data_IF_410745725619
#
_entry.id   IF_410745725619
#
_cell.length_a   1.000
_cell.length_b   1.000
_cell.length_c   1.000
_cell.angle_alpha   90.00
_cell.angle_beta   90.00
_cell.angle_gamma   90.00
#
_symmetry.space_group_name_H-M   'P 1'
#
loop_
_entity.id
_entity.type
_entity.pdbx_description
1 polymer ?
#
# COMPACT_ATOMS: atom_id res chain seq x y z
N UNK A 1 -3.42 42.27 5.84
CA UNK A 1 -2.59 41.41 5.32
C UNK A 1 -1.97 40.53 6.53
N UNK A 2 -2.63 39.68 6.85
CA UNK A 2 -1.84 38.16 7.20
C UNK A 2 -0.78 37.27 6.40
N UNK A 3 0.33 37.56 6.86
CA UNK A 3 1.08 36.76 6.51
C UNK A 3 0.54 35.31 6.00
N UNK A 4 0.68 34.33 5.26
CA UNK A 4 0.36 33.23 4.86
C UNK A 4 1.28 32.68 5.51
N UNK A 5 1.63 31.85 6.87
CA UNK A 5 2.38 31.16 7.46
C UNK A 5 2.25 29.76 6.71
N UNK A 6 3.49 29.68 6.08
CA UNK A 6 3.61 28.30 5.51
C UNK A 6 3.26 27.59 7.48
N UNK A 7 2.12 26.69 7.33
CA UNK A 7 2.33 25.54 8.60
C UNK A 7 3.08 24.28 7.91
N UNK A 8 4.16 24.36 8.48
CA UNK A 8 5.21 23.45 8.25
C UNK A 8 5.10 22.41 9.28
N UNK A 9 4.66 21.21 9.15
CA UNK A 9 4.29 19.92 10.20
C UNK A 9 5.80 19.11 9.93
N UNK A 10 6.83 19.58 10.84
CA UNK A 10 7.61 18.75 11.35
C UNK A 10 7.45 17.74 12.07
N UNK A 11 8.01 16.90 12.05
CA UNK A 11 8.07 15.76 13.06
C UNK A 11 9.35 16.05 13.42
N UNK A 12 9.86 16.63 14.36
CA UNK A 12 11.41 17.34 15.05
C UNK A 12 11.77 15.84 15.31
N UNK A 13 11.82 14.90 15.10
CA UNK A 13 12.61 13.34 15.33
C UNK A 13 12.99 12.88 13.85
N UNK A 14 12.37 13.28 13.01
CA UNK A 14 12.75 12.76 11.50
C UNK A 14 13.48 13.80 10.45
N UNK A 15 14.63 12.83 10.33
CA UNK A 15 15.54 13.50 8.92
C UNK A 15 14.82 13.05 7.87
N UNK A 16 13.55 12.42 7.67
CA UNK A 16 13.40 11.58 5.84
C UNK A 16 12.28 12.33 5.73
N UNK A 17 11.48 13.21 6.33
CA UNK A 17 9.72 13.32 5.58
C UNK A 17 10.08 15.07 6.29
N UNK A 18 9.25 16.26 5.33
CA UNK A 18 8.49 17.12 5.87
C UNK A 18 7.11 17.33 5.77
N UNK A 19 5.89 17.82 6.12
CA UNK A 19 4.83 18.13 5.97
C UNK A 19 4.64 19.37 5.90
N UNK A 20 4.09 19.94 4.62
CA UNK A 20 3.77 21.06 3.98
C UNK A 20 2.16 21.25 3.53
N UNK A 21 1.73 22.56 3.83
CA UNK A 21 0.77 22.95 2.96
C UNK A 21 0.63 23.02 1.75
N UNK A 22 -0.47 22.06 0.68
CA UNK A 22 -0.24 22.35 -0.25
C UNK A 22 -1.69 23.09 -1.03
N UNK A 23 -1.59 24.18 -1.44
CA UNK A 23 -3.03 24.97 -2.34
C UNK A 23 -3.83 23.90 -2.44
N UNK A 24 -5.39 24.20 -2.14
CA UNK A 24 -6.13 22.93 -2.89
C UNK A 24 -6.54 21.51 -2.46
N UNK A 25 -4.87 21.12 -1.82
CA UNK A 25 -5.23 19.63 -1.84
C UNK A 25 -4.77 19.23 0.16
N UNK A 26 -4.83 20.59 0.80
CA UNK A 26 -4.46 20.38 2.12
C UNK A 26 -3.35 20.37 2.48
N UNK A 27 -2.77 19.13 3.25
CA UNK A 27 -1.19 18.77 3.07
C UNK A 27 -0.89 17.75 2.83
N UNK A 28 0.78 17.92 2.11
CA UNK A 28 1.41 16.68 1.74
C UNK A 28 2.81 16.69 2.22
N UNK A 29 2.92 14.94 2.45
CA UNK A 29 4.35 14.67 2.69
C UNK A 29 5.32 15.03 1.67
N UNK A 30 6.65 15.21 1.59
CA UNK A 30 7.62 15.51 1.32
C UNK A 30 8.84 14.88 1.76
N UNK A 31 9.84 14.22 0.89
CA UNK A 31 11.56 13.74 0.98
C UNK A 31 12.37 15.19 1.66
N UNK A 32 12.72 15.42 2.71
CA UNK A 32 13.56 15.77 3.23
C UNK A 32 15.26 16.01 2.13
N UNK A 33 15.86 14.59 2.45
CA UNK A 33 16.66 13.71 0.86
C UNK A 33 16.53 12.89 0.30
N UNK A 34 16.75 12.34 -0.18
CA UNK A 34 17.40 11.13 -1.09
C UNK A 34 17.07 9.98 -0.63
N UNK A 35 15.96 9.40 -0.66
CA UNK A 35 15.65 8.10 -0.15
C UNK A 35 15.33 6.56 -0.69
N UNK A 36 16.25 5.84 -0.35
CA UNK A 36 16.17 4.49 -0.91
C UNK A 36 14.93 3.71 -1.05
N UNK A 37 14.85 2.71 -2.19
CA UNK A 37 14.19 1.98 -2.31
C UNK A 37 14.41 0.94 -1.00
N UNK A 38 12.87 0.35 -0.23
CA UNK A 38 12.89 -0.41 0.91
C UNK A 38 12.98 0.76 2.24
N UNK A 39 13.39 2.17 1.83
CA UNK A 39 13.74 3.05 3.56
C UNK A 39 12.62 3.11 4.17
N UNK A 40 11.98 2.67 5.53
CA UNK A 40 10.64 2.86 6.11
C UNK A 40 10.75 4.44 6.28
N UNK A 41 10.30 5.11 6.20
CA UNK A 41 9.91 6.02 5.99
C UNK A 41 9.01 6.87 7.32
N UNK A 42 8.34 6.36 7.81
CA UNK A 42 7.10 6.25 8.69
C UNK A 42 6.94 5.22 9.75
N UNK A 43 7.52 5.07 11.06
CA UNK A 43 6.90 3.91 11.74
C UNK A 43 6.14 4.35 13.33
N UNK A 44 4.85 4.38 13.41
CA UNK A 44 3.70 4.69 13.96
C UNK A 44 2.71 3.55 14.20
N UNK A 45 2.44 3.88 15.68
CA UNK A 45 1.32 2.81 15.75
C UNK A 45 -0.09 4.18 16.04
N UNK A 46 -1.29 3.30 16.53
CA UNK A 46 -2.63 3.94 15.58
C UNK A 46 -2.58 4.92 16.80
N UNK A 47 -3.33 5.90 16.28
CA UNK A 47 -4.37 7.27 17.83
C UNK A 47 -5.51 6.20 17.66
N UNK A 48 -5.88 5.99 16.66
CA UNK A 48 -7.44 5.18 17.20
C UNK A 48 -7.66 4.20 16.53
N UNK A 49 -8.12 3.03 16.87
CA UNK A 49 -8.91 1.77 16.01
C UNK A 49 -10.18 1.75 16.39
N UNK A 50 -10.61 0.91 15.49
CA UNK A 50 -11.86 0.73 15.04
C UNK A 50 -12.45 -0.07 13.94
N UNK A 51 -13.80 -0.76 13.91
CA UNK A 51 -14.07 -1.45 13.30
C UNK A 51 -14.77 -1.20 12.21
N UNK A 52 -14.33 -1.73 10.70
CA UNK A 52 -14.78 -0.84 9.61
C UNK A 52 -16.51 -0.87 9.99
N UNK A 53 -16.91 0.24 8.80
CA UNK A 53 -18.66 0.19 8.63
C UNK A 53 -18.89 0.88 10.59
N UNK A 54 -18.22 1.26 11.46
CA UNK A 54 -18.77 1.68 12.87
C UNK A 54 -19.22 3.09 12.67
N UNK A 55 -20.25 3.08 13.67
CA UNK A 55 -21.37 4.05 13.53
C UNK A 55 -20.90 5.24 14.58
N UNK A 56 -20.99 6.44 14.05
CA UNK A 56 -20.99 7.58 15.09
C UNK A 56 -20.56 7.55 16.60
N UNK A 57 -21.54 7.29 17.29
CA UNK A 57 -21.79 7.10 18.64
C UNK A 57 -20.62 6.15 18.89
N UNK A 58 -19.95 4.69 18.33
CA UNK A 58 -19.08 4.25 18.26
C UNK A 58 -17.33 4.41 18.52
N UNK A 59 -17.52 5.44 17.05
CA UNK A 59 -16.41 6.33 17.12
C UNK A 59 -16.41 7.40 18.07
N UNK A 60 -17.31 7.69 18.54
CA UNK A 60 -16.99 8.73 20.01
C UNK A 60 -16.71 8.25 21.62
N UNK A 61 -17.20 6.75 21.24
CA UNK A 61 -17.09 6.43 22.98
C UNK A 61 -15.84 6.16 22.86
N UNK A 62 -15.00 5.67 21.87
CA UNK A 62 -13.66 5.30 21.35
C UNK A 62 -12.57 6.28 21.88
N UNK A 63 -13.33 7.43 21.27
CA UNK A 63 -12.46 9.17 21.13
C UNK A 63 -12.54 9.90 22.54
N UNK A 64 -13.88 9.70 23.51
CA UNK A 64 -13.22 10.15 24.39
C UNK A 64 -13.07 9.45 25.67
N UNK A 65 -11.96 8.37 24.94
CA UNK A 65 -11.33 7.43 26.42
C UNK A 65 -9.78 8.03 25.72
N UNK A 66 -9.42 8.53 24.69
CA UNK A 66 -8.24 9.26 24.40
C UNK A 66 -7.62 9.92 25.28
N UNK A 67 -6.44 10.21 25.72
CA UNK A 67 -5.72 11.43 26.16
C UNK A 67 -6.03 12.41 25.45
N UNK A 68 -5.85 13.51 25.74
CA UNK A 68 -6.05 14.95 25.15
C UNK A 68 -5.00 15.12 23.56
N UNK A 69 -4.00 14.82 23.78
CA UNK A 69 -2.67 15.39 22.84
C UNK A 69 -3.52 14.26 21.21
N UNK A 70 -3.74 12.79 21.88
CA UNK A 70 -4.21 12.33 20.78
C UNK A 70 -5.82 12.12 20.04
N UNK A 71 -6.42 13.19 21.16
CA UNK A 71 -7.38 13.82 20.59
C UNK A 71 -7.24 14.85 19.79
N UNK A 72 -6.20 16.00 20.26
CA UNK A 72 -6.14 17.32 19.41
C UNK A 72 -5.36 16.39 17.85
N UNK A 73 -4.79 15.74 18.14
CA UNK A 73 -3.81 15.26 16.78
C UNK A 73 -4.92 14.83 15.85
N UNK A 74 -5.82 13.87 15.96
CA UNK A 74 -7.31 13.16 15.42
C UNK A 74 -7.87 14.79 14.77
N UNK A 75 -8.45 15.36 15.53
CA UNK A 75 -8.98 16.66 15.48
C UNK A 75 -8.24 17.61 14.26
N UNK A 76 -7.43 17.24 14.15
CA UNK A 76 -6.02 18.31 12.83
C UNK A 76 -6.46 17.82 11.72
N UNK A 77 -6.73 16.31 11.90
CA UNK A 77 -6.80 15.66 10.13
C UNK A 77 -7.87 16.40 9.33
N UNK A 78 -7.69 16.17 8.30
CA UNK A 78 -8.85 16.62 7.32
C UNK A 78 -9.93 15.97 7.02
N UNK A 79 -10.99 16.47 6.94
CA UNK A 79 -12.58 16.27 7.00
C UNK A 79 -13.01 16.22 6.03
N UNK A 80 -13.14 15.31 4.73
CA UNK A 80 -13.41 15.62 3.48
C UNK A 80 -15.18 15.77 3.39
N UNK A 81 -16.08 15.87 4.32
CA UNK A 81 -17.52 15.52 4.39
C UNK A 81 -18.18 16.53 5.08
N UNK A 82 -17.98 17.70 5.64
CA UNK A 82 -18.53 18.70 5.72
C UNK A 82 -19.98 18.31 6.60
N UNK A 83 -20.41 17.81 6.01
CA UNK A 83 -22.27 17.61 6.13
C UNK A 83 -22.64 16.31 7.38
N UNK A 84 -21.49 15.57 7.23
CA UNK A 84 -21.05 14.55 8.37
C UNK A 84 -20.85 15.13 9.80
N UNK A 85 -21.13 13.51 10.91
CA UNK A 85 -20.67 13.92 12.13
C UNK A 85 -19.29 14.70 11.61
N UNK A 86 -18.41 15.37 12.72
CA UNK A 86 -16.64 16.09 12.72
C UNK A 86 -16.27 14.39 12.71
N UNK A 87 -16.24 14.04 13.50
CA UNK A 87 -15.24 12.66 13.77
C UNK A 87 -15.69 11.27 12.70
N UNK A 88 -16.79 11.15 12.51
CA UNK A 88 -16.85 10.52 11.22
C UNK A 88 -16.73 10.99 9.90
N UNK A 89 -16.75 11.95 9.57
CA UNK A 89 -16.01 12.45 8.32
C UNK A 89 -14.67 12.52 8.46
N UNK A 90 -13.83 12.84 9.87
CA UNK A 90 -12.25 12.23 9.70
C UNK A 90 -12.03 10.86 9.86
N UNK A 91 -13.09 9.99 10.43
CA UNK A 91 -12.26 8.52 10.44
C UNK A 91 -12.33 8.14 8.78
N UNK A 92 -13.76 8.62 8.35
CA UNK A 92 -13.54 8.03 7.12
C UNK A 92 -12.65 8.85 6.11
N UNK A 93 -12.31 9.71 5.97
CA UNK A 93 -10.93 10.44 5.55
C UNK A 93 -9.94 9.88 5.56
N UNK A 94 -9.46 9.23 6.35
CA UNK A 94 -8.43 9.04 7.17
C UNK A 94 -7.53 7.77 7.25
N UNK A 95 -8.82 7.06 7.74
CA UNK A 95 -8.39 5.51 8.30
C UNK A 95 -8.03 4.61 7.18
N UNK A 96 -7.07 3.67 7.65
CA UNK A 96 -6.31 2.85 6.57
C UNK A 96 -6.77 1.23 7.23
N UNK A 97 -6.98 0.31 6.52
CA UNK A 97 -7.65 -1.00 7.17
C UNK A 97 -5.82 -1.76 7.47
N UNK A 98 -6.42 -2.36 8.93
CA UNK A 98 -4.93 -2.68 9.55
C UNK A 98 -4.51 -4.00 8.70
N UNK A 99 -4.86 -4.85 7.56
CA UNK A 99 -4.46 -5.65 6.55
C UNK A 99 -5.35 -5.54 5.74
N UNK A 100 -4.76 -6.34 4.79
CA UNK A 100 -5.75 -6.52 3.60
C UNK A 100 -6.74 -7.73 4.02
N UNK A 101 -8.42 -7.15 3.35
CA UNK A 101 -9.80 -7.58 4.39
C UNK A 101 -9.38 -7.85 5.89
N UNK A 102 -8.75 -6.71 6.37
CA UNK A 102 -9.48 -6.40 7.59
C UNK A 102 -10.17 -5.67 7.67
N UNK A 103 -11.76 -6.33 9.08
CA UNK A 103 -12.52 -5.49 9.32
C UNK A 103 -12.23 -4.53 10.25
N UNK A 104 -10.60 -4.02 10.63
CA UNK A 104 -10.21 -3.26 11.55
C UNK A 104 -9.94 -1.95 11.06
N UNK A 105 -9.81 -0.79 11.12
CA UNK A 105 -9.23 0.35 10.36
C UNK A 105 -8.45 1.17 11.80
N UNK A 106 -7.90 1.87 11.02
CA UNK A 106 -6.44 2.64 12.30
C UNK A 106 -6.53 4.32 11.60
N UNK A 107 -6.42 5.28 12.54
CA UNK A 107 -6.26 6.29 12.29
C UNK A 107 -4.36 6.36 12.97
N UNK A 108 -4.00 7.35 11.68
CA UNK A 108 -2.49 7.20 12.07
C UNK A 108 -2.14 8.99 12.01
N UNK A 109 -1.32 9.32 12.73
CA UNK A 109 -0.90 11.05 12.76
C UNK A 109 -0.35 11.38 11.21
N UNK A 110 0.98 10.94 11.00
CA UNK A 110 1.46 11.43 9.78
C UNK A 110 1.06 10.33 8.43
N UNK A 111 1.04 9.12 8.23
CA UNK A 111 0.62 8.29 7.38
C UNK A 111 -0.83 9.18 7.14
N UNK A 112 -1.76 9.18 7.57
CA UNK A 112 -3.07 9.97 7.00
C UNK A 112 -3.11 11.26 6.15
N UNK A 113 -1.49 11.98 6.57
CA UNK A 113 -1.41 12.87 5.49
C UNK A 113 -0.94 13.01 4.35
N UNK A 114 -0.38 11.88 3.97
CA UNK A 114 -0.01 10.99 2.84
C UNK A 114 -0.70 11.47 1.96
N UNK A 115 -0.77 12.03 0.62
CA UNK A 115 -1.70 12.04 -0.56
C UNK A 115 -1.89 10.97 -1.55
N UNK A 116 -2.98 11.08 -2.05
CA UNK A 116 -2.98 10.02 -3.10
C UNK A 116 -2.40 10.27 -4.68
N UNK A 117 -1.66 9.27 -5.12
CA UNK A 117 -1.40 9.05 -6.61
C UNK A 117 -1.61 7.56 -7.17
N UNK A 118 -2.19 7.59 -8.62
CA UNK A 118 -2.30 6.04 -8.79
C UNK A 118 -0.93 5.84 -9.44
N UNK A 119 0.51 6.44 -9.72
CA UNK A 119 2.00 6.26 -9.36
C UNK A 119 2.62 6.49 -8.25
N UNK A 120 2.04 5.55 -7.54
CA UNK A 120 2.30 5.93 -6.03
C UNK A 120 3.82 5.67 -5.79
N UNK A 121 4.68 6.48 -5.18
CA UNK A 121 6.26 6.14 -4.76
C UNK A 121 6.28 5.82 -3.43
N UNK A 122 5.04 5.55 -2.17
CA UNK A 122 5.28 4.63 -1.20
C UNK A 122 4.08 3.72 -0.88
N UNK A 123 4.24 2.87 -0.14
CA UNK A 123 2.90 2.34 0.27
C UNK A 123 3.14 1.97 1.66
N UNK A 124 1.78 1.80 2.28
CA UNK A 124 1.78 1.27 3.83
C UNK A 124 1.93 -0.01 4.46
N UNK A 125 2.04 -0.93 5.16
CA UNK A 125 1.98 -2.18 5.38
C UNK A 125 1.73 -1.90 6.88
N UNK A 126 1.17 -2.82 7.47
CA UNK A 126 0.81 -2.92 9.19
C UNK A 126 1.68 -4.44 9.36
N UNK A 127 2.39 -3.86 10.91
CA UNK A 127 2.56 -5.05 11.58
C UNK A 127 2.55 -5.32 12.95
N UNK A 128 1.34 -6.55 12.96
CA UNK A 128 1.13 -6.80 13.90
C UNK A 128 1.60 -8.17 14.92
N UNK A 129 3.06 -7.99 14.07
CA UNK A 129 4.10 -9.46 14.72
C UNK A 129 5.03 -9.04 16.07
N UNK A 130 4.77 -10.03 17.06
CA UNK A 130 6.21 -9.88 17.97
C UNK A 130 5.40 -8.55 19.17
N UNK A 131 4.41 -8.53 19.48
CA UNK A 131 2.90 -7.52 19.78
C UNK A 131 3.48 -6.02 19.52
N UNK A 132 4.22 -5.83 18.11
CA UNK A 132 4.32 -4.62 17.85
C UNK A 132 2.92 -4.73 17.05
N UNK A 133 2.55 -2.97 16.95
CA UNK A 133 1.02 -2.52 16.32
C UNK A 133 1.12 -1.79 15.87
N UNK A 134 1.76 -1.52 14.84
CA UNK A 134 2.45 -0.36 13.50
C UNK A 134 2.20 -0.14 12.19
N UNK A 135 1.42 0.74 12.07
CA UNK A 135 1.97 0.78 10.43
C UNK A 135 3.19 1.51 10.06
N UNK A 136 3.52 1.19 9.12
CA UNK A 136 4.76 2.02 8.16
C UNK A 136 4.66 2.26 6.93
N UNK A 137 4.97 3.19 6.92
CA UNK A 137 5.02 3.81 5.24
C UNK A 137 6.36 3.55 4.78
N UNK A 138 6.87 3.23 3.40
CA UNK A 138 7.99 2.50 2.60
C UNK A 138 8.63 3.20 1.32
N UNK A 139 8.81 3.35 1.35
CA UNK A 139 9.67 4.16 0.25
C UNK A 139 9.64 2.71 -1.29
N UNK A 140 8.71 2.56 -1.97
CA UNK A 140 8.40 1.73 -3.22
C UNK A 140 9.39 1.66 -4.76
N UNK A 141 10.25 3.00 -4.15
CA UNK A 141 11.33 3.22 -5.43
C UNK A 141 12.34 4.27 -4.46
N UNK A 142 13.37 4.05 -5.31
CA UNK A 142 14.28 5.55 -5.52
C UNK A 142 13.12 6.74 -5.19
N UNK A 143 13.33 7.73 -4.19
CA UNK A 143 12.91 9.22 -4.26
C UNK A 143 13.61 9.63 -3.99
N UNK A 144 13.69 10.85 -4.52
CA UNK A 144 14.59 12.21 -4.33
C UNK A 144 14.18 13.33 -3.61
N UNK A 145 14.99 13.90 -3.33
CA UNK A 145 15.09 15.21 -2.21
C UNK A 145 13.69 16.13 -2.79
N UNK A 146 12.67 16.83 -2.22
CA UNK A 146 11.85 17.37 -2.64
C UNK A 146 10.62 16.94 -3.12
N UNK A 147 10.60 15.09 -3.70
CA UNK A 147 9.29 14.53 -4.33
C UNK A 147 8.43 14.42 -2.92
N UNK A 148 7.48 14.75 -3.56
CA UNK A 148 6.28 14.55 -2.51
C UNK A 148 6.00 12.88 -2.61
N UNK A 149 5.76 12.47 -1.13
CA UNK A 149 5.37 11.41 -0.79
C UNK A 149 4.16 10.69 -0.64
N UNK A 150 3.82 9.86 -1.82
CA UNK A 150 2.37 9.49 -2.25
C UNK A 150 2.11 8.29 -1.90
N UNK A 151 0.85 7.37 -1.67
CA UNK A 151 0.43 6.27 -2.03
C UNK A 151 -0.68 5.79 -2.74
N UNK A 152 -1.15 4.74 -3.16
CA UNK A 152 -2.44 4.33 -3.46
C UNK A 152 -3.42 4.12 -2.64
N UNK A 153 -4.51 4.83 -2.66
CA UNK A 153 -5.64 4.95 -1.83
C UNK A 153 -6.95 3.77 -2.04
N UNK A 154 -6.57 3.29 -3.29
CA UNK A 154 -7.36 2.56 -4.18
C UNK A 154 -6.90 1.35 -4.89
N UNK A 155 -7.16 0.54 -5.14
CA UNK A 155 -6.80 -1.03 -6.23
C UNK A 155 -6.21 -0.14 -7.09
N UNK A 156 -5.05 -0.60 -7.29
CA UNK A 156 -3.81 -0.67 -8.64
C UNK A 156 -4.55 -1.29 -10.33
N UNK A 157 -4.33 -0.94 -11.13
CA UNK A 157 -4.39 -1.32 -12.15
C UNK A 157 -6.10 -1.17 -12.75
N UNK A 158 -7.10 -0.05 -12.26
CA UNK A 158 -8.52 -0.02 -12.45
C UNK A 158 -8.07 1.26 -13.98
N UNK A 159 -9.13 1.37 -14.60
CA UNK A 159 -9.44 2.23 -15.59
C UNK A 159 -9.60 3.39 -14.93
N UNK A 160 -9.13 4.70 -16.13
CA UNK A 160 -8.71 6.05 -15.48
C UNK A 160 -10.68 6.62 -14.80
N UNK A 161 -11.54 6.45 -15.49
CA UNK A 161 -13.10 6.65 -15.99
C UNK A 161 -13.27 6.02 -14.20
N UNK A 162 -13.06 4.22 -13.63
CA UNK A 162 -13.19 4.17 -12.17
C UNK A 162 -12.58 4.78 -11.59
N UNK A 163 -11.41 4.72 -11.26
CA UNK A 163 -10.29 5.38 -10.41
C UNK A 163 -11.30 7.12 -9.98
N UNK A 164 -11.47 7.65 -11.39
CA UNK A 164 -11.75 8.99 -10.81
C UNK A 164 -13.41 8.83 -10.16
N UNK A 165 -14.33 7.87 -10.62
CA UNK A 165 -15.14 7.32 -9.99
C UNK A 165 -15.13 7.38 -8.58
N UNK A 166 -14.38 6.52 -8.16
CA UNK A 166 -14.01 6.14 -7.03
C UNK A 166 -13.47 7.34 -5.65
N UNK A 167 -12.37 7.71 -6.62
CA UNK A 167 -11.99 8.60 -5.90
C UNK A 167 -12.85 9.76 -5.44
N UNK A 168 -13.40 10.36 -6.68
CA UNK A 168 -14.62 11.54 -6.06
C UNK A 168 -15.83 11.18 -5.13
N UNK A 169 -16.00 9.41 -5.13
CA UNK A 169 -17.16 9.47 -4.70
C UNK A 169 -16.89 9.32 -2.82
N UNK A 170 -15.20 8.50 -2.86
CA UNK A 170 -14.76 8.46 -1.33
C UNK A 170 -14.59 9.40 -0.82
N UNK A 171 -13.54 10.54 -1.44
CA UNK A 171 -12.29 11.82 -0.74
C UNK A 171 -13.03 12.89 -1.46
N UNK A 172 -13.98 12.72 -2.14
CA UNK A 172 -14.68 13.96 -2.97
C UNK A 172 -13.28 14.41 -4.42
N UNK A 173 -12.39 14.07 -4.20
CA UNK A 173 -11.52 14.94 -5.30
C UNK A 173 -11.10 13.93 -6.59
N UNK A 174 -10.53 14.72 -7.90
CA UNK A 174 -10.50 14.08 -8.96
C UNK A 174 -8.32 13.95 -9.21
N UNK A 175 -8.55 12.84 -9.29
CA UNK A 175 -6.64 12.64 -9.58
C UNK A 175 -6.10 13.57 -10.32
N UNK A 176 -5.12 13.68 -10.30
CA UNK A 176 -4.01 14.62 -12.03
C UNK A 176 -2.84 14.41 -11.70
N UNK A 177 -2.26 12.88 -11.37
CA UNK A 177 -0.98 11.96 -11.56
C UNK A 177 -0.82 12.30 -12.40
N UNK A 178 0.26 11.61 -12.91
CA UNK A 178 0.92 11.71 -14.17
C UNK A 178 -0.31 10.37 -15.53
N UNK A 179 -0.07 9.18 -14.37
CA UNK A 179 -1.15 8.02 -15.34
C UNK A 179 -2.49 8.63 -15.35
N UNK A 180 -2.86 9.54 -14.35
CA UNK A 180 -4.26 10.14 -14.75
C UNK A 180 -4.28 10.73 -16.45
N UNK A 181 -2.95 11.96 -16.35
CA UNK A 181 -2.99 12.30 -17.75
C UNK A 181 -2.96 11.71 -18.92
N UNK A 182 -1.84 10.66 -18.59
CA UNK A 182 -1.21 9.56 -19.99
C UNK A 182 -2.72 8.91 -20.54
N UNK A 183 -3.47 8.47 -19.44
CA UNK A 183 -4.65 7.81 -19.77
C UNK A 183 -5.96 8.23 -20.08
N UNK A 184 -5.75 9.78 -20.17
CA UNK A 184 -6.39 10.48 -21.27
C UNK A 184 -6.41 10.46 -22.28
N UNK A 185 -5.50 10.19 -22.72
CA UNK A 185 -4.96 10.99 -24.10
C UNK A 185 -4.33 9.02 -24.73
N UNK A 186 -3.98 8.03 -24.04
CA UNK A 186 -3.62 6.87 -24.55
C UNK A 186 -4.91 5.58 -24.15
N UNK A 187 -6.02 5.60 -24.74
CA UNK A 187 -6.94 4.81 -24.49
C UNK A 187 -6.77 3.34 -24.56
N UNK A 188 -5.50 2.98 -24.92
CA UNK A 188 -4.78 1.33 -25.18
C UNK A 188 -4.40 1.20 -23.65
N UNK A 189 -3.76 1.88 -23.36
CA UNK A 189 -3.30 1.96 -21.99
C UNK A 189 -4.01 1.80 -21.20
N UNK A 190 -4.92 2.31 -20.98
CA UNK A 190 -5.91 2.47 -20.20
C UNK A 190 -7.06 1.00 -20.01
N UNK A 191 -6.98 0.34 -21.19
CA UNK A 191 -7.88 -0.88 -21.18
C UNK A 191 -6.55 -1.60 -21.23
N UNK A 192 -5.24 -1.82 -21.04
CA UNK A 192 -4.33 -2.42 -20.78
C UNK A 192 -4.33 -2.27 -18.96
N UNK A 193 -4.70 -1.48 -18.40
CA UNK A 193 -4.86 -1.18 -17.00
C UNK A 193 -6.28 -2.62 -17.09
N UNK A 194 -7.38 -2.48 -17.33
CA UNK A 194 -8.85 -3.15 -17.30
C UNK A 194 -8.53 -4.31 -17.65
N UNK A 195 -7.17 -5.29 -18.38
CA UNK A 195 -7.05 -6.07 -18.39
C UNK A 195 -6.25 -6.89 -17.58
N UNK A 196 -5.59 -5.99 -16.58
CA UNK A 196 -4.77 -6.04 -15.33
C UNK A 196 -5.16 -6.28 -14.28
N UNK A 197 -6.54 -5.69 -13.70
CA UNK A 197 -7.00 -5.54 -12.88
C UNK A 197 -7.61 -7.20 -12.53
N UNK A 198 -8.30 -7.59 -14.11
CA UNK A 198 -9.21 -8.87 -13.70
C UNK A 198 -8.09 -10.14 -13.53
N UNK A 199 -6.74 -9.80 -13.55
CA UNK A 199 -5.89 -10.84 -13.15
C UNK A 199 -5.72 -11.21 -11.46
N UNK A 200 -5.48 -9.83 -11.22
CA UNK A 200 -6.00 -9.40 -9.91
C UNK A 200 -6.91 -10.17 -8.58
N UNK A 201 -8.18 -9.87 -9.61
CA UNK A 201 -9.64 -10.72 -8.82
C UNK A 201 -9.39 -11.84 -8.53
N UNK A 202 -8.75 -12.61 -9.62
CA UNK A 202 -8.27 -13.98 -10.15
C UNK A 202 -7.43 -14.88 -8.75
N UNK A 203 -6.56 -13.86 -8.26
CA UNK A 203 -5.76 -14.43 -7.09
C UNK A 203 -6.49 -14.87 -5.25
N UNK A 204 -7.70 -14.28 -5.27
CA UNK A 204 -8.29 -14.42 -4.03
C UNK A 204 -9.66 -15.88 -4.00
N UNK A 205 -9.84 -16.54 -4.83
CA UNK A 205 -10.33 -17.79 -5.40
C UNK A 205 -9.76 -19.06 -5.51
N UNK A 206 -8.45 -19.53 -4.65
CA UNK A 206 -7.82 -20.52 -4.75
C UNK A 206 -8.59 -21.62 -4.58
N UNK A 207 -9.52 -22.15 -4.88
CA UNK A 207 -10.19 -23.98 -5.00
C UNK A 207 -10.39 -23.81 -6.23
N UNK A 208 -10.35 -23.19 -7.58
CA UNK A 208 -10.59 -24.00 -8.79
C UNK A 208 -9.65 -23.45 -9.96
N UNK A 209 -9.31 -24.67 -10.42
CA UNK A 209 -8.45 -24.58 -11.66
C UNK A 209 -7.45 -23.77 -12.32
N UNK A 210 -6.25 -23.94 -11.52
CA UNK A 210 -4.92 -23.15 -12.46
C UNK A 210 -4.55 -23.95 -13.79
N UNK A 211 -3.80 -23.07 -14.73
CA UNK A 211 -3.80 -23.30 -15.99
C UNK A 211 -2.05 -22.21 -16.42
N UNK A 212 -1.43 -22.67 -17.32
CA UNK A 212 -0.46 -21.53 -17.74
C UNK A 212 -1.13 -20.48 -18.07
N UNK A 213 -2.13 -20.43 -18.47
CA UNK A 213 -2.28 -19.08 -18.77
C UNK A 213 -2.93 -18.36 -17.83
N UNK A 214 -2.63 -18.74 -16.54
CA UNK A 214 -2.65 -17.76 -15.11
C UNK A 214 -1.17 -17.28 -15.22
N UNK A 215 0.15 -17.97 -15.55
CA UNK A 215 1.01 -17.59 -15.49
C UNK A 215 1.29 -16.79 -16.09
N UNK A 216 1.12 -16.69 -17.76
CA UNK A 216 1.18 -16.03 -18.91
C UNK A 216 0.84 -14.55 -18.53
N UNK A 217 -0.55 -14.83 -17.91
CA UNK A 217 -1.00 -13.02 -17.52
C UNK A 217 -0.44 -12.44 -16.00
N UNK A 218 -0.29 -13.20 -15.11
CA UNK A 218 1.11 -12.77 -14.03
C UNK A 218 1.88 -12.17 -14.67
N UNK A 219 3.12 -12.78 -16.16
CA UNK A 219 4.08 -12.35 -16.28
C UNK A 219 3.73 -10.68 -17.45
N UNK A 220 2.86 -11.14 -17.66
CA UNK A 220 2.74 -9.47 -18.57
C UNK A 220 2.17 -8.37 -17.65
N UNK A 221 1.72 -8.81 -16.62
CA UNK A 221 1.87 -7.54 -15.52
C UNK A 221 3.09 -7.24 -15.30
N UNK A 222 4.39 -8.71 -14.72
CA UNK A 222 5.33 -8.04 -14.53
C UNK A 222 5.95 -6.97 -15.24
N UNK A 223 5.88 -7.39 -16.70
CA UNK A 223 6.79 -6.61 -17.60
C UNK A 223 5.86 -5.22 -17.21
N UNK A 224 4.47 -5.28 -17.40
CA UNK A 224 3.86 -3.86 -17.14
C UNK A 224 4.68 -2.60 -16.24
N UNK A 225 4.19 -3.62 -15.08
CA UNK A 225 5.09 -2.98 -13.79
C UNK A 225 6.28 -2.60 -14.20
N UNK A 226 7.51 -3.27 -14.66
CA UNK A 226 8.97 -2.77 -14.98
C UNK A 226 8.62 -1.92 -15.73
N UNK A 227 8.03 -1.80 -16.83
CA UNK A 227 8.11 -0.70 -17.62
C UNK A 227 6.95 0.59 -17.49
N UNK A 228 6.16 0.58 -16.42
CA UNK A 228 4.97 2.00 -16.03
C UNK A 228 5.14 1.99 -14.81
N UNK A 229 5.77 1.31 -14.10
CA UNK A 229 5.44 1.64 -12.53
C UNK A 229 7.50 1.61 -11.55
N UNK A 230 8.11 1.68 -12.82
CA UNK A 230 9.86 1.82 -12.11
C UNK A 230 10.08 0.25 -11.11
N UNK A 231 9.57 -0.62 -11.26
CA UNK A 231 9.75 -1.96 -10.96
C UNK A 231 9.51 -1.74 -9.16
N UNK A 232 8.13 -1.01 -8.65
CA UNK A 232 7.01 -0.86 -7.68
C UNK A 232 7.72 -2.45 -6.81
N UNK A 233 8.43 -1.93 -5.74
CA UNK A 233 8.72 -3.12 -4.78
C UNK A 233 7.68 -3.68 -4.44
N UNK A 234 6.37 -3.64 -3.62
CA UNK A 234 5.09 -3.75 -3.36
C UNK A 234 4.63 -4.69 -4.32
N UNK A 235 4.78 -4.06 -6.03
CA UNK A 235 3.82 -4.71 -6.71
C UNK A 235 4.88 -6.07 -7.75
N UNK A 236 5.51 -6.28 -7.52
CA UNK A 236 6.57 -6.85 -7.92
C UNK A 236 6.45 -7.98 -6.72
N UNK A 237 6.76 -7.42 -5.75
CA UNK A 237 6.24 -9.00 -4.66
C UNK A 237 5.21 -9.92 -4.77
N UNK A 238 4.11 -9.09 -4.73
CA UNK A 238 2.78 -9.57 -5.22
C UNK A 238 2.64 -10.40 -6.17
N UNK A 239 3.35 -9.44 -7.20
CA UNK A 239 3.32 -10.56 -8.18
C UNK A 239 4.11 -11.49 -8.21
N UNK A 240 5.32 -12.04 -7.54
CA UNK A 240 6.00 -13.09 -7.43
C UNK A 240 5.19 -13.72 -7.07
N UNK A 241 4.31 -13.85 -6.09
CA UNK A 241 3.81 -14.79 -4.79
C UNK A 241 2.54 -15.31 -6.23
N UNK A 242 2.26 -14.80 -6.96
CA UNK A 242 0.92 -14.70 -7.95
C UNK A 242 1.18 -15.67 -9.13
N UNK A 243 2.46 -15.87 -9.45
CA UNK A 243 3.21 -16.49 -10.34
C UNK A 243 3.41 -17.88 -9.43
N UNK A 244 4.07 -17.97 -7.88
CA UNK A 244 4.44 -19.09 -7.31
C UNK A 244 3.51 -20.06 -7.51
N UNK A 245 2.02 -19.60 -6.92
CA UNK A 245 1.07 -20.68 -6.76
C UNK A 245 1.08 -21.48 -7.75
N UNK A 246 0.58 -20.43 -8.97
CA UNK A 246 -0.06 -21.04 -9.91
C UNK A 246 1.38 -22.67 -10.35
N UNK A 247 2.82 -22.07 -10.35
CA UNK A 247 3.75 -23.25 -10.50
C UNK A 247 3.84 -24.60 -9.68
N UNK A 248 3.46 -23.73 -8.39
CA UNK A 248 3.94 -25.20 -7.54
C UNK A 248 2.50 -26.44 -7.87
N UNK A 249 1.54 -25.73 -8.44
CA UNK A 249 0.02 -26.20 -8.63
C UNK A 249 0.31 -27.08 -9.76
N UNK A 250 1.05 -26.93 -10.81
CA UNK A 250 1.73 -27.10 -12.57
C UNK A 250 2.70 -27.91 -12.29
N UNK A 251 3.30 -28.22 -11.33
CA UNK A 251 4.36 -29.08 -10.63
C UNK A 251 5.71 -28.40 -11.50
N UNK A 252 5.71 -26.96 -11.86
CA UNK A 252 6.84 -26.63 -12.57
C UNK A 252 7.82 -25.97 -11.20
N UNK A 253 8.37 -27.24 -11.07
CA UNK A 253 9.42 -26.57 -9.68
C UNK A 253 10.67 -25.75 -9.44
N UNK A 254 11.03 -25.94 -11.12
CA UNK A 254 12.36 -24.64 -11.26
C UNK A 254 11.81 -22.89 -11.45
N UNK A 255 10.42 -23.16 -12.10
CA UNK A 255 9.84 -21.74 -12.21
C UNK A 255 9.55 -21.17 -10.54
N UNK A 256 8.77 -22.90 -10.40
CA UNK A 256 8.42 -22.31 -8.62
C UNK A 256 9.20 -21.23 -7.55
N UNK A 257 10.85 -21.87 -7.61
CA UNK A 257 11.73 -21.78 -6.82
C UNK A 257 12.50 -20.57 -7.53
N UNK A 258 12.35 -20.88 -8.64
CA UNK A 258 12.98 -19.07 -9.30
C UNK A 258 11.93 -18.06 -8.85
N UNK A 259 10.68 -17.93 -8.69
CA UNK A 259 9.95 -16.47 -8.38
C UNK A 259 9.54 -16.72 -6.89
N UNK A 260 9.83 -17.90 -6.04
CA UNK A 260 10.09 -17.92 -4.24
C UNK A 260 11.11 -17.04 -4.18
N UNK A 261 12.35 -17.15 -5.18
CA UNK A 261 13.77 -16.59 -4.56
C UNK A 261 13.89 -15.45 -4.86
N UNK A 262 13.05 -14.80 -5.85
CA UNK A 262 12.68 -13.30 -5.72
C UNK A 262 11.20 -12.24 -4.98
N UNK A 263 10.37 -13.06 -4.70
CA UNK A 263 9.22 -12.58 -3.27
C UNK A 263 10.12 -12.36 -2.50
N UNK A 264 11.24 -13.67 -1.98
CA UNK A 264 12.02 -13.66 -1.04
C UNK A 264 13.22 -12.52 -0.71
N UNK A 265 13.45 -12.33 -2.05
CA UNK A 265 14.50 -11.06 -1.97
C UNK A 265 13.89 -9.81 -2.07
N UNK A 266 12.43 -9.46 -2.33
CA UNK A 266 11.55 -8.35 -2.21
C UNK A 266 11.37 -8.04 -0.73
N UNK A 267 10.80 -9.35 -0.58
CA UNK A 267 10.00 -9.20 0.75
C UNK A 267 11.23 -8.74 1.98
N UNK A 268 12.49 -9.59 1.96
CA UNK A 268 13.21 -8.73 2.80
C UNK A 268 13.43 -7.30 2.81
N UNK A 269 13.34 -6.57 1.52
CA UNK A 269 13.17 -5.22 1.55
C UNK A 269 12.08 -4.23 2.02
N UNK A 270 10.71 -5.75 1.95
CA UNK A 270 9.71 -4.58 2.58
C UNK A 270 9.03 -4.85 3.91
N UNK A 271 9.55 -5.88 4.59
CA UNK A 271 9.94 -6.47 6.00
C UNK A 271 10.54 -6.14 6.83
N UNK A 272 12.46 -6.08 6.32
CA UNK A 272 13.39 -6.04 6.88
C UNK A 272 13.87 -6.73 8.25
N UNK A 273 13.91 -6.31 9.40
CA UNK A 273 14.14 -7.49 10.69
C UNK A 273 12.69 -7.90 10.73
N UNK A 274 11.34 -7.85 10.35
CA UNK A 274 10.54 -8.40 11.05
C UNK A 274 10.22 -9.46 9.76
N UNK A 275 10.90 -9.63 9.13
CA UNK A 275 10.62 -10.73 7.32
C UNK A 275 10.21 -12.39 7.71
N UNK A 276 10.49 -12.47 9.39
CA UNK A 276 10.05 -13.77 9.58
C UNK A 276 8.27 -14.56 9.38
N UNK A 277 7.78 -13.20 9.38
CA UNK A 277 6.46 -13.68 9.19
C UNK A 277 5.63 -13.65 7.67
N UNK A 278 6.91 -12.57 6.67
CA UNK A 278 6.59 -13.06 5.16
C UNK A 278 7.38 -14.06 4.49
N UNK A 279 8.05 -14.87 5.45
CA UNK A 279 9.03 -15.65 4.80
C UNK A 279 8.34 -16.76 5.18
N UNK A 280 7.10 -16.81 6.38
CA UNK A 280 6.28 -18.17 6.70
C UNK A 280 5.42 -17.84 5.28
N UNK A 281 4.73 -17.10 4.96
CA UNK A 281 3.93 -17.34 3.40
C UNK A 281 4.45 -17.94 2.67
N UNK A 282 5.82 -17.70 2.28
CA UNK A 282 6.59 -18.23 1.01
C UNK A 282 7.07 -19.54 1.26
N UNK A 283 8.06 -19.89 2.52
CA UNK A 283 8.15 -20.47 3.07
C UNK A 283 7.32 -22.18 3.61
N UNK A 284 5.94 -22.00 3.85
CA UNK A 284 4.71 -22.61 4.08
C UNK A 284 4.17 -23.41 2.45
N UNK A 285 4.01 -22.43 1.44
CA UNK A 285 3.92 -22.46 -0.07
C UNK A 285 4.77 -23.99 -0.35
N UNK A 286 6.55 -23.35 -0.39
CA UNK A 286 7.46 -24.37 -1.04
C UNK A 286 7.45 -25.82 -0.07
N UNK A 287 7.48 -25.59 0.93
CA UNK A 287 7.64 -26.77 1.95
C UNK A 287 6.42 -27.56 1.98
N UNK A 288 5.36 -27.33 1.64
CA UNK A 288 4.05 -28.20 1.28
C UNK A 288 3.59 -28.53 0.48
N UNK A 289 4.52 -27.50 -0.55
CA UNK A 289 3.93 -27.59 -2.29
C UNK A 289 4.87 -28.31 -3.47
N UNK A 290 6.06 -27.88 -3.39
CA UNK A 290 7.49 -28.44 -3.54
C UNK A 290 8.03 -29.85 -2.86
N UNK A 291 8.12 -31.08 -3.57
CA UNK A 291 8.25 -32.02 -3.08
C UNK A 291 10.58 -31.89 -2.60
N UNK A 292 11.06 -32.36 -1.59
CA UNK A 292 12.50 -32.01 -1.35
C UNK A 292 13.06 -32.37 -2.19
N UNK A 293 13.08 -33.40 -3.34
CA UNK A 293 14.07 -33.47 -4.47
C UNK A 293 14.38 -32.77 -5.12
N UNK A 294 13.22 -31.91 -5.15
CA UNK A 294 13.55 -30.44 -5.83
C UNK A 294 14.10 -29.36 -5.23
N UNK A 295 13.82 -29.21 -4.20
CA UNK A 295 14.42 -28.06 -3.10
C UNK A 295 15.63 -27.81 -2.96
N UNK A 296 16.41 -29.70 -2.91
CA UNK A 296 17.62 -29.20 -2.41
C UNK A 296 18.97 -28.49 -2.75
N UNK A 297 19.68 -27.51 -1.62
CA UNK A 297 19.95 -26.42 -1.68
C UNK A 297 18.76 -25.05 -1.95
N UNK A 298 17.89 -25.17 -2.19
CA UNK A 298 16.97 -23.93 -2.08
C UNK A 298 16.78 -23.79 -0.29
N UNK A 299 16.71 -24.54 0.35
CA UNK A 299 16.51 -24.49 1.74
C UNK A 299 16.69 -23.50 2.74
N UNK A 300 18.33 -22.92 1.92
CA UNK A 300 19.22 -21.80 2.67
C UNK A 300 18.41 -20.58 2.35
N UNK A 301 17.50 -20.66 1.19
CA UNK A 301 17.08 -19.49 1.12
C UNK A 301 15.66 -19.16 2.21
N UNK A 302 15.04 -20.39 2.80
CA UNK A 302 14.50 -20.17 3.76
C UNK A 302 14.23 -20.16 5.22
N UNK A 303 16.08 -19.87 5.50
CA UNK A 303 15.90 -19.04 6.75
C UNK A 303 16.56 -17.80 6.96
#
# INVERSE_FOLDING_TARGET
>A
MHSSIDRVIDDPQSDLFVIKLIPGKGYGMFAKRDLQCGTVIVCEKPLMKFPNGSPPWLLEAIYDKLDSETQRRIRFLSASKPWKHPLDSICETNSIPLAHGSEEKGIFYYISMVNHSCESNTFWIWFDYNNKQEMKLIADRRIKAGEELVCSYIERFQTRQRRHEFLQYTWLFKCQCHVCEQHEKDKELDEQYASLSKNYDYIMDFESKVSEEHIKRFLKSVKFVQEHYHNSLIQMFLLHLCILLPCCMLKKWEDALKYAKKAIFLGRMIYDDDYERYLITVKDIIMAKVPMKHRIGFDKYLV
#
